data_IF_973561802497
#
_entry.id   IF_973561802497
#
_cell.length_a   1.000
_cell.length_b   1.000
_cell.length_c   1.000
_cell.angle_alpha   90.00
_cell.angle_beta   90.00
_cell.angle_gamma   90.00
#
_symmetry.space_group_name_H-M   'P 1'
#
loop_
_entity.id
_entity.type
_entity.pdbx_description
1 polymer ?
#
# COMPACT_ATOMS: atom_id res chain seq x y z
N UNK A 1 2.03 -4.39 -16.98
CA UNK A 1 2.98 -4.26 -15.66
C UNK A 1 4.18 -5.43 -15.49
N UNK A 2 4.16 -6.29 -16.94
CA UNK A 2 5.03 -6.73 -17.22
C UNK A 2 6.13 -6.08 -17.50
N UNK A 3 6.27 -4.62 -17.81
CA UNK A 3 7.20 -4.27 -18.58
C UNK A 3 8.15 -3.51 -17.26
N UNK A 4 7.71 -3.67 -16.81
CA UNK A 4 8.50 -3.08 -15.31
C UNK A 4 9.05 -3.58 -14.21
N UNK A 5 8.96 -4.87 -14.16
CA UNK A 5 9.67 -5.78 -13.74
C UNK A 5 10.38 -6.45 -14.61
N UNK A 6 10.38 -6.65 -15.92
CA UNK A 6 11.25 -7.12 -17.26
C UNK A 6 12.49 -6.20 -17.23
N UNK A 7 12.64 -4.83 -17.17
CA UNK A 7 13.30 -3.94 -17.40
C UNK A 7 14.54 -4.09 -16.36
N UNK A 8 14.23 -4.92 -15.01
CA UNK A 8 14.86 -5.18 -13.64
C UNK A 8 15.57 -6.27 -14.47
N UNK A 9 15.00 -7.28 -15.17
CA UNK A 9 15.68 -8.25 -15.04
C UNK A 9 16.36 -8.17 -15.93
N UNK A 10 16.22 -7.46 -17.16
CA UNK A 10 17.14 -7.16 -18.52
C UNK A 10 18.28 -6.31 -17.77
N UNK A 11 18.18 -5.30 -17.03
CA UNK A 11 19.36 -4.49 -16.85
C UNK A 11 20.25 -5.80 -15.98
N UNK A 12 19.69 -6.42 -14.84
CA UNK A 12 20.94 -7.36 -14.15
C UNK A 12 21.17 -8.90 -14.89
N UNK A 13 20.55 -9.27 -15.54
CA UNK A 13 21.21 -10.33 -16.78
C UNK A 13 21.22 -10.26 -18.23
N UNK A 14 21.24 -9.02 -19.20
CA UNK A 14 21.69 -8.60 -19.95
C UNK A 14 22.28 -7.63 -19.87
N UNK A 15 22.44 -7.05 -19.27
CA UNK A 15 23.85 -5.79 -19.00
C UNK A 15 24.58 -6.15 -17.88
N UNK A 16 24.54 -6.82 -17.27
CA UNK A 16 25.66 -7.58 -16.75
C UNK A 16 26.13 -6.88 -15.30
N UNK A 17 25.15 -5.51 -15.00
CA UNK A 17 24.80 -4.51 -14.07
C UNK A 17 25.25 -5.36 -12.59
N UNK A 18 25.83 -5.26 -11.66
CA UNK A 18 26.07 -5.81 -10.33
C UNK A 18 25.07 -4.04 -9.27
N UNK A 19 23.73 -4.46 -8.80
CA UNK A 19 23.37 -3.47 -8.29
C UNK A 19 23.41 -4.05 -6.13
N UNK A 20 23.37 -3.41 -5.49
CA UNK A 20 23.47 -3.70 -4.40
C UNK A 20 22.30 -3.70 -3.13
N UNK A 21 21.05 -2.97 -3.97
CA UNK A 21 19.80 -2.66 -3.32
C UNK A 21 18.82 -2.10 -4.67
N UNK A 22 17.56 -2.68 -4.06
CA UNK A 22 16.32 -2.13 -4.80
C UNK A 22 15.31 -1.60 -4.11
N UNK A 23 14.97 -0.60 -4.30
CA UNK A 23 13.86 0.25 -3.85
C UNK A 23 12.71 0.00 -4.79
N UNK A 24 11.49 -0.35 -4.59
CA UNK A 24 10.19 -0.47 -4.98
C UNK A 24 8.77 0.13 -4.43
N UNK A 25 8.55 1.73 -5.04
CA UNK A 25 7.34 2.36 -4.81
C UNK A 25 6.55 2.25 -5.65
N UNK A 26 5.23 2.25 -5.45
CA UNK A 26 3.87 2.14 -6.12
C UNK A 26 3.10 1.18 -5.10
N UNK A 27 1.78 0.68 -6.69
CA UNK A 27 1.24 0.05 -6.29
C UNK A 27 1.41 -1.46 -5.70
N UNK A 28 0.70 -1.88 -4.73
CA UNK A 28 1.46 -2.98 -3.85
C UNK A 28 1.66 -4.32 -5.01
N UNK A 29 0.60 -4.43 -6.02
CA UNK A 29 0.78 -5.70 -6.98
C UNK A 29 1.95 -5.46 -7.32
N UNK A 30 2.29 -4.28 -7.79
CA UNK A 30 3.44 -4.07 -8.94
C UNK A 30 4.64 -4.13 -7.90
N UNK A 31 4.59 -3.84 -6.36
CA UNK A 31 5.59 -3.98 -5.29
C UNK A 31 6.16 -5.80 -5.11
N UNK A 32 4.76 -6.60 -5.06
CA UNK A 32 4.88 -7.99 -5.34
C UNK A 32 5.78 -8.04 -6.11
N UNK A 33 5.13 -8.20 -6.90
CA UNK A 33 5.66 -9.00 -8.38
C UNK A 33 7.45 -8.11 -8.63
N UNK A 34 7.70 -7.16 -8.06
CA UNK A 34 8.85 -6.75 -8.24
C UNK A 34 9.90 -7.89 -7.05
N UNK A 35 9.41 -7.92 -6.24
CA UNK A 35 9.99 -8.40 -5.17
C UNK A 35 9.86 -10.41 -4.99
N UNK A 36 9.09 -10.82 -5.96
CA UNK A 36 9.04 -12.17 -6.51
C UNK A 36 10.65 -12.00 -7.49
N UNK A 37 10.77 -11.02 -8.35
CA UNK A 37 12.08 -10.99 -8.96
C UNK A 37 13.05 -11.11 -8.56
N UNK A 38 13.32 -9.72 -7.62
CA UNK A 38 14.29 -9.85 -7.29
C UNK A 38 14.77 -10.62 -6.13
N UNK A 39 13.70 -11.60 -5.21
CA UNK A 39 14.03 -12.57 -4.61
C UNK A 39 15.12 -13.88 -6.18
N UNK A 40 14.33 -14.21 -6.96
CA UNK A 40 15.24 -15.27 -7.95
C UNK A 40 16.64 -14.26 -7.89
N UNK A 41 17.20 -13.27 -8.38
CA UNK A 41 17.69 -12.16 -8.07
C UNK A 41 18.92 -12.03 -7.05
N UNK A 42 18.58 -12.68 -5.96
CA UNK A 42 19.03 -12.45 -4.93
C UNK A 42 19.62 -10.94 -4.39
N UNK A 43 18.27 -10.01 -5.01
CA UNK A 43 18.52 -8.42 -4.72
C UNK A 43 18.56 -7.72 -3.64
N UNK A 44 18.86 -7.14 -2.48
CA UNK A 44 17.73 -6.75 -1.69
C UNK A 44 16.76 -5.85 -1.93
N UNK A 45 15.56 -5.93 -1.31
CA UNK A 45 14.53 -5.00 -2.19
C UNK A 45 13.95 -4.49 -0.70
N UNK A 46 13.82 -3.14 -0.81
CA UNK A 46 13.02 -2.20 0.08
C UNK A 46 11.94 -1.57 -0.61
N UNK A 47 10.93 -2.06 -0.07
CA UNK A 47 9.31 -1.46 -0.37
C UNK A 47 8.69 -0.48 0.51
N UNK A 48 8.59 0.49 -0.53
CA UNK A 48 7.02 1.50 0.67
C UNK A 48 5.69 1.62 0.45
N UNK A 49 5.53 0.95 1.91
CA UNK A 49 4.07 0.29 1.82
C UNK A 49 2.97 1.53 2.01
N UNK A 50 2.12 1.85 1.61
CA UNK A 50 1.01 2.95 1.53
C UNK A 50 -0.53 2.12 1.78
N UNK A 51 -0.87 1.31 2.88
CA UNK A 51 -1.80 1.55 3.63
C UNK A 51 -2.77 2.17 3.85
N UNK A 52 -4.10 2.22 3.84
CA UNK A 52 -4.82 2.67 5.37
C UNK A 52 -4.31 3.14 5.96
N UNK A 53 -3.86 4.85 6.84
CA UNK A 53 -3.40 5.06 7.33
C UNK A 53 -4.98 6.21 8.53
N UNK A 54 -5.01 6.05 9.33
CA UNK A 54 -6.27 6.78 9.98
C UNK A 54 -5.41 7.51 11.20
N UNK A 55 -4.71 6.80 12.39
CA UNK A 55 -4.48 7.55 13.16
C UNK A 55 -2.71 8.00 13.26
N UNK A 56 -2.36 7.59 12.90
CA UNK A 56 -1.06 7.96 12.33
C UNK A 56 0.17 7.66 13.84
N UNK A 57 -0.05 7.11 15.00
CA UNK A 57 0.15 7.05 16.08
C UNK A 57 0.68 5.67 16.67
N UNK A 58 -0.15 4.40 15.71
CA UNK A 58 -0.46 3.07 15.89
C UNK A 58 -1.08 2.36 17.16
N UNK A 59 -2.25 3.48 17.23
CA UNK A 59 -3.05 3.16 18.09
C UNK A 59 -4.10 1.99 17.39
N UNK A 60 -4.85 2.82 16.42
CA UNK A 60 -5.68 2.20 15.88
C UNK A 60 -5.56 0.96 14.80
N UNK A 61 -4.44 0.51 14.73
CA UNK A 61 -4.24 -0.65 13.78
C UNK A 61 -4.45 -0.54 12.39
N UNK A 62 -4.75 0.16 11.71
CA UNK A 62 -5.83 0.40 10.30
C UNK A 62 -4.20 0.16 9.04
N UNK A 63 -3.57 0.60 9.40
CA UNK A 63 -2.09 0.63 8.38
C UNK A 63 -0.38 -0.73 9.15
N UNK A 64 -1.57 -1.78 10.01
CA UNK A 64 -0.95 -2.86 10.71
C UNK A 64 -0.41 -3.37 9.14
N UNK A 65 0.58 -4.60 9.11
CA UNK A 65 0.82 -5.40 8.07
C UNK A 65 1.72 -6.36 8.49
N UNK A 66 1.80 -7.52 8.18
CA UNK A 66 2.97 -8.94 8.30
C UNK A 66 4.21 -8.55 7.74
N UNK A 67 5.16 -8.21 8.80
CA UNK A 67 6.71 -8.38 7.82
C UNK A 67 7.14 -9.67 8.79
N UNK A 68 7.35 -10.43 7.92
CA UNK A 68 7.75 -11.99 8.38
C UNK A 68 7.29 -12.52 9.39
N UNK A 69 7.55 -12.66 11.00
CA UNK A 69 6.65 -13.04 11.59
C UNK A 69 5.93 -12.45 12.09
N UNK A 70 6.38 -11.48 12.37
CA UNK A 70 6.04 -9.83 13.35
C UNK A 70 5.02 -9.08 12.63
N UNK A 71 3.83 -8.39 13.05
CA UNK A 71 3.28 -7.63 12.96
C UNK A 71 3.57 -6.18 12.60
N UNK A 72 3.94 -5.21 12.30
CA UNK A 72 4.14 -4.02 12.28
C UNK A 72 3.25 -2.81 11.61
N UNK A 73 3.35 -1.42 12.39
CA UNK A 73 2.59 -0.19 11.70
C UNK A 73 3.57 0.51 11.16
N UNK A 74 2.73 0.90 9.27
CA UNK A 74 3.70 1.74 8.49
C UNK A 74 3.45 3.08 8.85
N UNK A 75 2.71 3.73 9.93
CA UNK A 75 2.96 5.00 10.10
C UNK A 75 3.58 5.12 11.91
N UNK A 76 4.41 4.13 12.41
CA UNK A 76 5.35 4.40 13.47
C UNK A 76 6.40 3.40 12.82
N UNK A 77 7.08 2.34 12.46
CA UNK A 77 7.51 1.27 12.31
C UNK A 77 8.76 1.62 10.94
N UNK A 78 7.93 3.26 10.18
CA UNK A 78 8.16 3.49 8.88
C UNK A 78 7.45 3.07 7.47
N UNK A 79 7.12 3.34 6.82
CA UNK A 79 6.65 3.01 5.36
C UNK A 79 7.48 1.65 4.75
N UNK A 80 8.75 2.09 4.93
CA UNK A 80 9.53 0.86 4.33
C UNK A 80 9.70 -0.32 4.96
N UNK A 81 9.87 -1.07 4.70
CA UNK A 81 10.16 -2.97 4.97
C UNK A 81 11.07 -3.47 3.83
N UNK A 82 11.49 -4.52 3.86
CA UNK A 82 12.22 -5.40 3.04
C UNK A 82 11.09 -6.37 2.25
N UNK A 83 10.99 -5.74 1.48
CA UNK A 83 10.19 -6.57 0.58
C UNK A 83 9.89 -7.96 0.77
N UNK A 84 11.02 -8.52 0.66
CA UNK A 84 11.02 -9.97 0.54
C UNK A 84 10.26 -10.99 2.13
N UNK A 85 9.85 -10.26 3.18
CA UNK A 85 9.69 -9.98 4.35
C UNK A 85 8.09 -10.01 4.48
N UNK A 86 7.70 -8.74 3.90
CA UNK A 86 6.52 -7.82 3.60
C UNK A 86 5.42 -9.44 3.62
N UNK A 87 4.53 -9.77 3.65
CA UNK A 87 3.17 -10.43 3.01
C UNK A 87 1.99 -9.36 2.22
N UNK A 88 2.39 -9.45 1.21
CA UNK A 88 1.88 -8.71 0.32
C UNK A 88 0.29 -9.19 0.24
N UNK A 89 -0.42 -10.15 -0.35
CA UNK A 89 -1.36 -10.71 -0.01
C UNK A 89 -2.55 -10.14 0.59
N UNK A 90 -1.92 -10.35 2.11
CA UNK A 90 -2.92 -9.95 3.84
C UNK A 90 -2.67 -8.29 3.27
N UNK A 91 -1.44 -7.75 2.42
CA UNK A 91 -1.82 -6.21 2.46
C UNK A 91 -2.74 -5.81 1.30
N UNK A 92 -3.02 -6.38 0.62
CA UNK A 92 -3.88 -6.15 -0.55
C UNK A 92 -5.18 -6.66 -0.43
N UNK A 93 -5.57 -7.95 0.68
CA UNK A 93 -6.84 -8.16 1.22
C UNK A 93 -6.85 -6.90 2.43
N UNK A 94 -6.46 -6.17 3.03
CA UNK A 94 -6.83 -5.01 3.61
C UNK A 94 -7.20 -3.90 2.94
N UNK A 95 -6.14 -3.71 2.09
CA UNK A 95 -6.50 -2.43 1.44
C UNK A 95 -7.89 -2.27 0.91
N UNK A 96 -8.11 -3.26 0.40
CA UNK A 96 -10.08 -3.44 0.09
C UNK A 96 -10.90 -3.23 0.58
N UNK A 97 -10.58 -3.04 2.36
CA UNK A 97 -11.43 -2.99 3.51
C UNK A 97 -12.85 -2.08 3.21
N UNK A 98 -12.23 -0.89 2.96
CA UNK A 98 -13.32 -0.11 2.83
C UNK A 98 -13.58 0.20 1.11
N UNK A 99 -13.93 -0.53 0.56
CA UNK A 99 -13.62 -0.28 -0.99
C UNK A 99 -15.32 -0.14 -1.21
N UNK A 100 -16.04 -0.84 -0.80
CA UNK A 100 -17.75 -0.60 -0.62
C UNK A 100 -18.12 0.76 -0.27
N UNK A 101 -17.58 1.06 0.60
CA UNK A 101 -17.95 2.79 1.66
C UNK A 101 -17.63 3.15 0.52
N UNK A 102 -16.41 3.40 -0.13
CA UNK A 102 -15.69 4.12 -1.04
C UNK A 102 -16.50 4.15 -2.23
N UNK A 103 -16.84 3.22 -2.64
CA UNK A 103 -18.08 3.63 -4.00
C UNK A 103 -18.93 3.70 -3.67
N UNK A 104 -19.86 3.84 -2.60
CA UNK A 104 -20.97 4.64 -1.97
C UNK A 104 -20.56 5.72 -2.34
N UNK A 105 -20.03 6.47 -1.17
CA UNK A 105 -19.45 7.69 -1.23
C UNK A 105 -19.03 8.59 -2.44
N UNK A 106 -18.46 7.53 -3.48
CA UNK A 106 -18.15 7.97 -5.22
C UNK A 106 -20.00 8.28 -5.76
N UNK A 107 -20.78 7.23 -5.72
CA UNK A 107 -22.02 7.28 -6.64
C UNK A 107 -22.59 8.31 -6.06
N UNK A 108 -22.50 9.00 -4.54
CA UNK A 108 -23.20 10.03 -4.00
C UNK A 108 -22.81 11.55 -4.25
N UNK A 109 -21.53 11.04 -5.31
CA UNK A 109 -21.04 12.85 -5.61
C UNK A 109 -21.36 13.18 -6.90
N UNK A 110 -20.96 12.03 -7.67
CA UNK A 110 -21.50 11.76 -8.94
C UNK A 110 -23.00 11.91 -9.00
N UNK A 111 -23.79 12.05 -8.03
CA UNK A 111 -25.57 12.14 -8.34
C UNK A 111 -25.65 13.39 -7.88
N UNK A 112 -24.54 14.18 -7.44
CA UNK A 112 -24.96 15.45 -6.82
C UNK A 112 -25.44 15.46 -5.59
N UNK A 113 -25.18 14.58 -4.55
CA UNK A 113 -25.95 14.94 -3.59
C UNK A 113 -25.18 15.96 -2.61
N UNK A 114 -25.68 17.22 -2.68
CA UNK A 114 -24.99 18.04 -2.26
C UNK A 114 -25.27 18.00 0.00
N UNK A 115 -25.89 17.01 0.10
CA UNK A 115 -26.14 16.91 1.38
C UNK A 115 -24.80 17.11 2.00
N UNK A 116 -24.11 18.34 2.32
CA UNK A 116 -23.26 18.96 3.12
C UNK A 116 -23.52 18.73 4.69
N UNK A 117 -22.98 17.81 4.89
CA UNK A 117 -23.32 17.49 6.33
C UNK A 117 -22.90 18.95 7.36
N UNK A 118 -23.52 19.82 7.12
CA UNK A 118 -24.22 20.32 8.39
C UNK A 118 -24.87 19.61 9.52
N UNK A 119 -24.31 19.65 10.80
CA UNK A 119 -25.33 18.90 11.85
C UNK A 119 -26.36 19.47 11.28
N UNK A 120 -27.40 18.59 11.15
CA UNK A 120 -28.68 19.30 10.42
C UNK A 120 -29.49 19.83 12.05
N UNK A 121 -29.05 19.95 12.75
CA UNK A 121 -30.22 20.21 13.60
C UNK A 121 -29.39 20.80 14.65
N UNK A 122 -28.72 22.38 14.70
CA UNK A 122 -28.36 23.15 15.14
C UNK A 122 -29.42 24.66 14.78
N UNK A 123 -30.46 24.59 14.54
CA UNK A 123 -31.74 25.54 14.04
C UNK A 123 -32.86 24.68 15.76
N UNK A 124 -32.28 26.01 16.44
CA UNK A 124 -33.06 25.87 17.40
C UNK A 124 -34.57 26.28 17.45
N UNK A 125 -35.12 25.45 17.45
CA UNK A 125 -36.70 25.91 17.29
C UNK A 125 -37.11 27.16 19.06
N UNK A 126 -37.26 28.32 18.47
CA UNK A 126 -37.96 29.34 19.18
C UNK A 126 -39.35 28.66 19.07
#
# INVERSE_FOLDING_TARGET
>A
MLFRSQVIKDLVEKEGKHYDKCVAIGPMIMMKFVCLLTKELNLPTIVSMNPVMVDGTGMCGACRLQVGDEIKFACVDGPEFDGHLVDFDQAMKRSQMYRSVEGRAMLKLQEGDTHHGGCGHCGGDE
#
